data_IF_136920333318
#
_entry.id   IF_136920333318
#
_cell.length_a   1.000
_cell.length_b   1.000
_cell.length_c   1.000
_cell.angle_alpha   90.00
_cell.angle_beta   90.00
_cell.angle_gamma   90.00
#
_symmetry.space_group_name_H-M   'P 1'
#
loop_
_entity.id
_entity.type
_entity.pdbx_description
1 polymer ?
#
# COMPACT_ATOMS: atom_id res chain seq x y z
N UNK A 1 6.15 -8.78 8.44
CA UNK A 1 6.25 -8.36 7.15
C UNK A 1 5.72 -9.77 6.49
N UNK A 2 4.38 -9.20 5.33
CA UNK A 2 4.20 -10.39 4.21
C UNK A 2 4.61 -10.70 2.64
N UNK A 3 4.80 -9.17 2.71
CA UNK A 3 5.70 -9.13 1.58
C UNK A 3 7.56 -8.62 1.91
N UNK A 4 8.21 -10.00 0.67
CA UNK A 4 9.29 -9.81 0.84
C UNK A 4 10.27 -8.33 0.75
N UNK A 5 11.11 -8.04 1.72
CA UNK A 5 11.69 -6.50 1.73
C UNK A 5 12.71 -6.76 0.33
N UNK A 6 12.60 -5.98 -0.18
CA UNK A 6 13.52 -5.36 -1.47
C UNK A 6 12.81 -5.84 -2.75
N UNK A 7 11.39 -5.83 -2.64
CA UNK A 7 10.72 -6.59 -4.00
C UNK A 7 10.18 -5.35 -4.61
N UNK A 8 10.60 -5.28 -6.12
CA UNK A 8 10.48 -4.08 -6.50
C UNK A 8 8.67 -3.82 -7.25
N UNK A 9 8.22 -3.20 -6.60
CA UNK A 9 7.05 -2.73 -6.89
C UNK A 9 6.63 -1.52 -7.83
N UNK A 10 7.57 -0.55 -8.18
CA UNK A 10 7.20 0.52 -8.76
C UNK A 10 8.76 0.90 -9.55
N UNK A 11 7.95 1.48 -10.99
CA UNK A 11 8.60 1.66 -12.23
C UNK A 11 8.62 3.39 -12.01
N UNK A 12 9.56 4.38 -11.67
CA UNK A 12 9.41 5.56 -11.88
C UNK A 12 9.51 6.14 -13.11
N UNK A 13 8.43 6.69 -13.66
CA UNK A 13 8.17 7.18 -14.51
C UNK A 13 9.05 7.93 -15.84
N UNK A 14 9.61 8.90 -15.21
CA UNK A 14 10.63 9.22 -15.83
C UNK A 14 12.16 8.95 -16.23
N UNK A 15 12.53 8.13 -14.90
CA UNK A 15 13.91 7.38 -15.23
C UNK A 15 14.01 5.60 -15.27
N UNK A 16 12.90 5.50 -15.36
CA UNK A 16 12.14 4.01 -15.74
C UNK A 16 13.16 3.04 -14.29
N UNK A 17 13.72 3.89 -13.49
CA UNK A 17 14.49 2.91 -12.39
C UNK A 17 13.21 1.87 -11.61
N UNK A 18 13.70 1.05 -11.10
CA UNK A 18 13.05 0.06 -10.52
C UNK A 18 12.97 0.08 -8.96
N UNK A 19 11.80 0.44 -8.20
CA UNK A 19 12.05 0.74 -6.72
C UNK A 19 10.56 -0.07 -6.37
N UNK A 20 11.21 -0.53 -4.49
CA UNK A 20 10.58 -0.92 -3.71
C UNK A 20 9.85 -0.12 -2.86
N UNK A 21 8.64 0.84 -2.88
CA UNK A 21 8.14 2.11 -2.40
C UNK A 21 6.88 1.63 -1.45
N UNK A 22 6.33 0.29 -1.52
CA UNK A 22 5.26 -0.50 -1.20
C UNK A 22 5.57 -1.77 -0.08
N UNK A 23 4.96 -2.14 0.73
CA UNK A 23 5.00 -2.82 1.64
C UNK A 23 3.96 -3.01 2.70
N UNK A 24 3.73 -4.98 2.45
CA UNK A 24 2.63 -5.35 2.81
C UNK A 24 3.09 -5.66 4.34
N UNK A 25 2.13 -5.22 5.39
CA UNK A 25 2.31 -5.71 6.88
C UNK A 25 1.14 -6.71 6.88
N UNK A 26 1.66 -7.65 8.16
CA UNK A 26 0.37 -9.07 8.58
C UNK A 26 0.61 -8.28 10.06
N UNK A 27 -0.43 -8.75 10.61
CA UNK A 27 -0.57 -8.83 11.94
C UNK A 27 -0.13 -10.38 12.06
N UNK A 28 0.31 -10.55 13.22
CA UNK A 28 0.76 -12.06 14.03
C UNK A 28 -0.63 -13.42 13.96
N UNK A 29 -1.78 -12.99 13.74
CA UNK A 29 -2.73 -13.31 13.59
C UNK A 29 -2.68 -13.77 12.10
N UNK A 30 -2.60 -13.26 11.24
CA UNK A 30 -2.75 -13.40 10.13
C UNK A 30 -1.65 -13.83 9.22
N UNK A 31 -0.91 -14.01 9.77
CA UNK A 31 0.66 -14.97 9.56
C UNK A 31 0.04 -16.32 9.46
N UNK A 32 -0.59 -16.93 10.00
CA UNK A 32 -0.90 -18.42 10.37
C UNK A 32 -1.76 -18.61 9.07
N UNK A 33 -2.79 -17.46 8.37
CA UNK A 33 -3.62 -17.68 7.72
C UNK A 33 -2.92 -17.47 5.58
N UNK A 34 -1.79 -16.52 6.22
CA UNK A 34 -0.78 -15.83 5.19
C UNK A 34 -0.24 -17.20 4.11
N UNK A 35 -0.83 -17.41 3.05
CA UNK A 35 -0.41 -18.41 2.64
C UNK A 35 0.67 -17.85 1.29
N UNK A 36 0.56 -16.68 1.01
CA UNK A 36 1.75 -15.91 -0.04
C UNK A 36 1.55 -14.67 -0.31
N UNK A 37 2.46 -13.66 -1.08
CA UNK A 37 2.53 -12.50 -0.98
C UNK A 37 3.35 -11.79 -2.15
N UNK A 38 2.78 -11.42 -2.89
CA UNK A 38 3.68 -11.47 -4.59
C UNK A 38 3.70 -10.33 -5.30
N UNK A 39 4.24 -9.95 -6.22
CA UNK A 39 4.40 -9.25 -6.58
C UNK A 39 4.01 -9.70 -8.32
N UNK A 40 2.41 -8.89 -8.87
CA UNK A 40 2.42 -9.44 -10.30
C UNK A 40 2.76 -8.94 -11.47
N UNK A 41 3.92 -9.11 -11.97
CA UNK A 41 4.95 -7.67 -12.70
C UNK A 41 3.75 -7.84 -14.05
N UNK A 42 3.10 -8.69 -14.35
CA UNK A 42 2.80 -9.26 -15.54
C UNK A 42 1.44 -8.62 -15.85
N UNK A 43 0.55 -8.32 -14.43
CA UNK A 43 -1.09 -7.48 -14.30
C UNK A 43 -0.86 -6.09 -14.34
N UNK A 44 0.22 -5.57 -14.58
CA UNK A 44 0.62 -4.19 -14.53
C UNK A 44 -0.30 -3.38 -15.60
N UNK A 45 -1.64 -2.74 -15.13
CA UNK A 45 -2.24 -2.12 -16.41
C UNK A 45 -1.85 -0.91 -16.88
N UNK A 46 -1.83 -0.51 -18.34
CA UNK A 46 -1.29 0.70 -18.91
C UNK A 46 -1.85 1.64 -18.26
N UNK A 47 -0.50 2.88 -18.04
CA UNK A 47 -0.52 3.88 -17.61
C UNK A 47 0.05 4.01 -15.70
N UNK A 48 -0.10 2.70 -15.16
CA UNK A 48 0.32 2.65 -13.96
C UNK A 48 1.89 2.34 -13.93
N UNK A 49 2.09 3.01 -12.66
CA UNK A 49 3.66 3.18 -12.42
C UNK A 49 4.00 2.07 -10.99
N UNK A 50 2.45 1.35 -10.64
CA UNK A 50 3.07 0.27 -9.31
C UNK A 50 2.95 -0.94 -10.59
N UNK A 51 3.49 -1.78 -10.12
CA UNK A 51 2.61 -3.10 -9.90
C UNK A 51 2.00 -3.93 -8.61
N UNK A 52 0.53 -4.81 -8.98
CA UNK A 52 -0.09 -5.37 -8.59
C UNK A 52 0.31 -6.16 -7.18
N UNK A 53 0.03 -5.78 -6.42
CA UNK A 53 0.63 -7.19 -5.03
C UNK A 53 -0.30 -7.87 -5.12
N UNK A 54 -0.65 -9.10 -4.51
CA UNK A 54 -1.24 -9.99 -4.47
C UNK A 54 -1.34 -10.74 -3.28
N UNK A 55 -2.41 -11.09 -2.46
CA UNK A 55 -1.82 -11.59 -1.06
C UNK A 55 -3.26 -12.97 -1.53
N UNK A 56 -2.79 -14.11 -1.13
CA UNK A 56 -3.75 -15.29 -0.40
C UNK A 56 -3.62 -15.08 0.85
N UNK A 57 -5.16 -15.41 1.62
CA UNK A 57 -4.71 -16.56 2.43
C UNK A 57 -6.07 -17.38 2.65
N UNK A 58 -5.26 -18.02 3.49
CA UNK A 58 -6.46 -19.65 3.96
C UNK A 58 -7.29 -19.78 5.26
N UNK A 59 -8.83 -19.92 4.77
CA UNK A 59 -9.96 -19.54 5.65
C UNK A 59 -10.62 -21.17 5.61
N UNK A 60 -9.74 -21.86 5.63
CA UNK A 60 -9.75 -23.15 5.63
C UNK A 60 -10.98 -23.89 6.48
N UNK A 61 -11.14 -23.28 8.05
CA UNK A 61 -11.88 -23.88 9.34
C UNK A 61 -13.25 -22.97 9.10
N UNK A 62 -12.90 -21.67 8.94
CA UNK A 62 -14.36 -20.90 9.19
C UNK A 62 -15.72 -21.31 7.54
N UNK A 63 -14.81 -21.52 6.53
CA UNK A 63 -15.57 -21.91 5.05
C UNK A 63 -15.69 -23.83 5.38
N UNK A 64 -15.10 -24.45 5.87
CA UNK A 64 -15.55 -25.42 6.09
C UNK A 64 -16.43 -25.93 7.40
N UNK A 65 -16.44 -25.00 8.37
CA UNK A 65 -17.57 -25.43 9.14
C UNK A 65 -19.41 -24.71 8.83
N UNK A 66 -18.59 -23.17 7.85
CA UNK A 66 -20.35 -22.78 7.22
C UNK A 66 -21.01 -23.59 6.46
N UNK A 67 -20.40 -23.78 5.33
CA UNK A 67 -20.53 -25.30 4.11
C UNK A 67 -20.93 -26.71 5.23
N UNK A 68 -20.68 -26.64 6.27
CA UNK A 68 -20.44 -28.23 7.00
C UNK A 68 -22.12 -27.90 6.99
N UNK A 69 -23.11 -26.62 7.66
CA UNK A 69 -24.25 -26.46 8.52
C UNK A 69 -25.74 -27.05 7.20
N UNK A 70 -24.99 -26.55 5.87
CA UNK A 70 -26.02 -27.24 4.65
C UNK A 70 -25.09 -27.57 3.82
N UNK A 71 -25.39 -28.70 3.84
CA UNK A 71 -24.73 -29.16 2.19
C UNK A 71 -24.69 -28.52 0.71
N UNK A 72 -23.78 -28.57 -0.20
CA UNK A 72 -24.35 -28.41 -1.65
C UNK A 72 -24.40 -29.18 -2.31
N UNK A 73 -26.04 -29.07 -3.28
CA UNK A 73 -26.89 -29.92 -4.13
C UNK A 73 -25.42 -30.76 -5.03
N UNK A 74 -25.64 -31.88 -4.79
CA UNK A 74 -24.71 -32.28 -5.77
C UNK A 74 -25.05 -32.29 -7.57
N UNK A 75 -26.34 -31.78 -7.81
CA UNK A 75 -26.63 -31.62 -9.14
C UNK A 75 -27.33 -30.26 -9.35
N UNK A 76 -26.56 -29.51 -10.02
CA UNK A 76 -27.28 -27.70 -10.60
C UNK A 76 -28.42 -28.03 -11.61
N UNK A 77 -29.05 -28.73 -12.15
CA UNK A 77 -29.82 -29.09 -12.75
C UNK A 77 -30.74 -27.67 -13.62
N UNK A 78 -31.00 -26.83 -13.10
CA UNK A 78 -31.81 -25.39 -13.30
C UNK A 78 -30.78 -24.56 -13.21
N UNK A 79 -30.92 -23.17 -13.80
CA UNK A 79 -30.42 -22.03 -13.42
C UNK A 79 -30.63 -21.37 -12.40
N UNK A 80 -31.73 -21.49 -11.48
CA UNK A 80 -32.44 -21.32 -10.24
C UNK A 80 -31.62 -22.04 -9.12
N UNK A 81 -31.30 -23.28 -9.50
CA UNK A 81 -30.67 -23.83 -8.36
C UNK A 81 -29.08 -23.76 -8.40
N UNK A 82 -28.64 -23.04 -9.86
CA UNK A 82 -27.33 -22.14 -9.70
C UNK A 82 -26.89 -21.03 -8.78
N UNK A 83 -28.13 -20.29 -9.21
CA UNK A 83 -28.07 -19.23 -8.62
C UNK A 83 -28.34 -19.46 -6.58
N UNK A 84 -28.70 -19.74 -6.33
CA UNK A 84 -29.22 -20.47 -5.09
C UNK A 84 -27.92 -20.76 -4.13
N UNK A 85 -26.97 -22.07 -5.50
CA UNK A 85 -25.80 -22.00 -4.91
C UNK A 85 -24.98 -21.03 -4.78
N UNK A 86 -24.73 -20.16 -5.65
CA UNK A 86 -23.67 -19.00 -6.22
C UNK A 86 -23.98 -18.03 -4.73
N UNK A 87 -25.27 -17.99 -4.14
CA UNK A 87 -25.90 -17.11 -3.27
C UNK A 87 -25.23 -17.75 -1.94
N UNK A 88 -25.91 -19.05 -1.36
CA UNK A 88 -25.20 -19.47 -0.35
C UNK A 88 -23.78 -19.65 -0.03
N UNK A 89 -22.78 -19.81 -1.10
CA UNK A 89 -21.55 -19.92 -1.15
C UNK A 89 -21.17 -18.28 -1.17
N UNK A 90 -21.45 -17.06 -1.83
CA UNK A 90 -21.10 -15.94 -1.26
C UNK A 90 -21.61 -15.36 0.17
N UNK A 91 -22.45 -16.10 0.71
CA UNK A 91 -22.96 -15.84 1.96
C UNK A 91 -22.00 -16.80 3.17
N UNK A 92 -21.69 -17.95 2.83
CA UNK A 92 -20.39 -18.55 3.48
C UNK A 92 -19.42 -17.67 3.30
N UNK A 93 -19.11 -16.98 2.15
CA UNK A 93 -17.35 -16.56 2.31
C UNK A 93 -17.51 -15.75 2.91
N UNK A 94 -19.02 -14.66 2.85
CA UNK A 94 -18.74 -13.33 4.05
C UNK A 94 -18.66 -13.35 5.20
N UNK A 95 -19.47 -14.43 5.65
CA UNK A 95 -19.00 -15.13 7.09
C UNK A 95 -18.07 -15.43 7.88
N UNK A 96 -16.86 -16.03 6.87
CA UNK A 96 -15.42 -16.45 6.70
C UNK A 96 -14.49 -15.01 7.20
N UNK A 97 -14.91 -14.10 5.78
CA UNK A 97 -14.46 -13.25 5.80
C UNK A 97 -14.85 -12.36 7.13
N UNK A 98 -15.77 -12.32 7.21
CA UNK A 98 -15.88 -10.95 8.50
C UNK A 98 -15.51 -11.92 9.91
N UNK A 99 -15.30 -13.25 9.86
CA UNK A 99 -15.62 -13.63 11.23
C UNK A 99 -13.16 -13.70 11.04
N UNK A 100 -12.86 -13.62 9.80
CA UNK A 100 -11.18 -14.00 10.12
C UNK A 100 -10.57 -12.98 9.52
N UNK A 101 -10.90 -11.88 8.69
CA UNK A 101 -10.48 -10.81 8.62
C UNK A 101 -10.75 -9.72 9.42
N UNK A 102 -9.53 -9.41 10.31
CA UNK A 102 -10.43 -8.10 10.82
C UNK A 102 -10.80 -6.48 10.14
N UNK A 103 -11.85 -6.70 10.58
CA UNK A 103 -12.58 -5.42 9.91
C UNK A 103 -11.80 -4.26 10.84
N UNK A 104 -10.78 -3.09 9.97
CA UNK A 104 -10.07 -2.17 10.07
C UNK A 104 -11.17 -1.52 10.76
N UNK A 105 -11.03 -0.80 12.57
CA UNK A 105 -11.98 0.11 13.21
C UNK A 105 -11.87 1.58 12.19
N UNK A 106 -12.76 2.36 11.48
CA UNK A 106 -13.01 3.29 11.01
C UNK A 106 -12.56 4.50 11.41
N UNK A 107 -11.09 4.63 11.28
CA UNK A 107 -10.10 5.28 12.52
C UNK A 107 -8.83 4.37 13.22
N UNK A 108 -8.07 3.83 12.19
CA UNK A 108 -7.14 3.41 13.47
C UNK A 108 -6.05 4.79 14.14
N UNK A 109 -5.19 4.81 14.83
CA UNK A 109 -4.54 5.71 15.05
C UNK A 109 -3.50 6.06 14.41
N UNK A 110 -3.23 4.70 13.28
CA UNK A 110 -1.80 4.99 12.63
C UNK A 110 -2.64 5.77 11.19
N UNK A 111 -3.77 6.31 10.93
CA UNK A 111 -4.23 7.59 9.68
C UNK A 111 -4.07 8.83 10.13
N UNK A 112 -3.16 9.24 11.50
CA UNK A 112 -2.25 10.36 11.09
C UNK A 112 -0.95 10.70 10.33
N UNK A 113 -1.65 11.52 9.12
CA UNK A 113 -0.39 11.81 8.46
C UNK A 113 0.83 12.57 9.00
N UNK A 114 1.45 12.04 8.59
CA UNK A 114 2.46 12.33 9.15
C UNK A 114 3.15 13.72 8.46
N UNK A 115 2.95 14.02 7.85
CA UNK A 115 2.92 15.44 7.23
C UNK A 115 2.73 16.64 7.66
N UNK A 116 2.95 17.91 8.58
CA UNK A 116 2.62 18.72 8.70
C UNK A 116 2.62 19.71 8.28
N UNK A 117 1.96 21.07 8.25
CA UNK A 117 1.87 22.10 7.58
C UNK A 117 3.15 22.79 8.21
N UNK A 118 3.85 22.78 9.08
CA UNK A 118 5.43 23.10 8.46
C UNK A 118 6.49 22.45 7.29
N UNK A 119 6.10 21.03 7.24
CA UNK A 119 6.89 20.06 6.15
C UNK A 119 6.30 20.52 4.71
N UNK A 120 5.09 21.09 4.71
CA UNK A 120 4.75 21.78 3.55
C UNK A 120 5.30 23.32 3.14
N UNK A 121 5.09 23.37 4.11
CA UNK A 121 6.39 25.21 3.74
C UNK A 121 7.38 24.99 3.72
N UNK A 122 8.44 23.80 3.91
CA UNK A 122 10.10 23.67 3.48
C UNK A 122 9.73 23.27 2.32
N UNK A 123 8.66 22.09 1.99
CA UNK A 123 8.67 21.80 0.52
C UNK A 123 8.50 22.95 -0.67
N UNK A 124 7.49 23.93 0.05
CA UNK A 124 7.11 25.22 -1.18
C UNK A 124 8.61 26.26 -1.03
N UNK A 125 9.19 26.10 -0.01
CA UNK A 125 10.59 27.27 -0.14
C UNK A 125 11.91 26.12 -0.93
N UNK A 126 11.61 25.04 -0.88
CA UNK A 126 12.57 24.29 -2.16
C UNK A 126 12.25 24.36 -3.38
N UNK A 127 10.86 23.79 -4.33
CA UNK A 127 10.39 24.27 -4.98
C UNK A 127 10.73 25.21 -5.45
N UNK A 128 10.19 26.80 -4.74
CA UNK A 128 10.50 28.33 -5.02
C UNK A 128 12.09 28.18 -5.72
N UNK A 129 12.95 28.35 -4.64
CA UNK A 129 14.64 27.82 -5.28
C UNK A 129 14.76 27.06 -6.15
N UNK A 130 14.36 25.71 -6.12
CA UNK A 130 14.89 25.09 -7.28
C UNK A 130 14.22 26.05 -8.72
N UNK A 131 13.33 26.71 -8.83
CA UNK A 131 13.09 27.32 -10.20
C UNK A 131 13.82 28.06 -10.76
N UNK A 132 14.16 29.03 -9.29
CA UNK A 132 15.45 30.19 -9.30
C UNK A 132 16.97 29.28 -10.00
N UNK A 133 16.93 28.57 -9.06
CA UNK A 133 18.47 27.60 -9.78
C UNK A 133 18.39 27.60 -10.87
N UNK A 134 17.88 26.97 -11.70
CA UNK A 134 16.93 26.49 -12.88
C UNK A 134 17.46 27.62 -13.55
N UNK A 135 17.15 29.06 -12.96
CA UNK A 135 16.78 29.98 -13.67
C UNK A 135 18.30 30.76 -14.21
N UNK A 136 19.48 30.57 -13.11
CA UNK A 136 20.73 31.05 -13.03
C UNK A 136 21.96 29.56 -12.65
N UNK A 137 21.02 28.48 -13.88
CA UNK A 137 22.20 27.74 -13.91
C UNK A 137 23.35 27.97 -14.36
N UNK A 138 23.99 28.74 -15.55
CA UNK A 138 24.90 28.91 -15.92
C UNK A 138 25.61 30.47 -15.11
N UNK A 139 25.48 30.66 -13.86
CA UNK A 139 26.10 31.30 -12.79
C UNK A 139 26.02 30.63 -11.76
N UNK A 140 27.72 30.09 -11.77
CA UNK A 140 28.46 29.49 -10.17
C UNK A 140 28.58 30.32 -8.92
N UNK A 141 28.74 31.63 -9.61
CA UNK A 141 28.88 32.41 -8.48
C UNK A 141 27.33 32.77 -7.64
N UNK A 142 26.74 32.63 -7.95
CA UNK A 142 25.17 32.72 -7.67
C UNK A 142 24.73 32.25 -6.31
N UNK A 143 24.11 33.31 -5.00
CA UNK A 143 23.57 32.55 -3.81
C UNK A 143 22.82 31.56 -3.73
N UNK A 144 22.17 31.44 -4.78
CA UNK A 144 20.58 30.60 -4.99
C UNK A 144 21.24 28.91 -4.68
N UNK A 145 22.38 28.97 -5.77
CA UNK A 145 22.77 27.36 -5.02
C UNK A 145 23.09 27.15 -3.92
N UNK A 146 23.77 28.11 -3.25
CA UNK A 146 23.70 27.61 -1.85
C UNK A 146 22.47 27.55 -1.06
N UNK A 147 21.75 28.76 -1.29
CA UNK A 147 20.39 28.85 -0.91
C UNK A 147 19.38 27.63 -0.77
N UNK A 148 19.48 26.83 -1.95
CA UNK A 148 18.97 25.75 -3.00
C UNK A 148 19.45 24.72 -2.16
N UNK A 149 20.48 24.48 -1.94
CA UNK A 149 20.85 23.13 -0.96
C UNK A 149 20.58 23.34 0.67
N UNK A 150 20.69 24.16 1.58
CA UNK A 150 20.24 24.42 2.34
C UNK A 150 19.19 24.38 2.73
N UNK A 151 18.22 24.89 1.94
CA UNK A 151 16.83 24.91 2.04
C UNK A 151 16.35 23.50 1.57
N UNK A 152 17.29 22.21 0.66
CA UNK A 152 16.76 21.01 0.59
C UNK A 152 17.25 20.17 1.67
N UNK A 153 18.58 20.69 2.46
CA UNK A 153 19.13 19.65 3.41
C UNK A 153 17.91 19.92 4.58
N UNK A 154 17.79 21.13 4.63
CA UNK A 154 16.88 21.15 5.97
C UNK A 154 15.24 20.86 5.56
N UNK A 155 14.68 20.44 4.83
CA UNK A 155 13.66 19.66 4.16
C UNK A 155 13.63 18.25 4.53
N UNK A 156 14.70 17.79 3.97
CA UNK A 156 14.97 16.08 4.03
C UNK A 156 15.37 16.22 5.49
N UNK A 157 16.34 16.98 6.29
CA UNK A 157 16.18 16.63 8.07
C UNK A 157 14.62 16.46 8.50
N UNK A 158 13.97 17.61 8.13
CA UNK A 158 12.66 17.54 8.90
C UNK A 158 11.87 16.16 8.38
N UNK A 159 11.81 15.38 7.39
CA UNK A 159 11.50 14.40 6.69
C UNK A 159 11.75 13.17 7.36
N UNK A 160 13.13 13.47 8.02
CA UNK A 160 13.50 12.17 8.85
C UNK A 160 13.27 12.78 10.37
N UNK A 161 13.28 13.62 10.87
CA UNK A 161 12.81 14.01 11.99
C UNK A 161 10.95 13.71 12.39
N UNK A 162 10.57 14.04 11.51
CA UNK A 162 9.00 14.04 11.60
C UNK A 162 8.79 12.35 11.16
N UNK A 163 9.28 11.79 10.23
CA UNK A 163 9.11 10.43 10.77
C UNK A 163 9.48 9.63 11.78
N UNK A 164 10.84 9.77 12.01
CA UNK A 164 11.41 9.07 13.64
C UNK A 164 10.17 9.30 14.47
N UNK A 165 9.77 11.10 14.72
CA UNK A 165 8.61 11.42 15.56
C UNK A 165 7.34 10.29 15.45
N UNK A 166 7.08 10.02 14.50
CA UNK A 166 5.46 9.36 13.97
C UNK A 166 5.65 8.05 14.11
N UNK A 167 6.84 7.81 13.90
CA UNK A 167 7.14 5.77 13.70
C UNK A 167 7.97 5.93 15.56
N UNK A 168 8.20 6.36 16.27
CA UNK A 168 8.53 5.81 17.57
C UNK A 168 8.08 6.44 18.53
N UNK A 169 6.34 7.28 18.54
CA UNK A 169 5.92 7.42 19.97
C UNK A 169 5.32 6.31 19.70
#
# INVERSE_FOLDING_TARGET
MALLVGVLTLVVQHSKDLTCPDNMFCSELLTEVLVCCEVMLHLRLPKMNHYPILITLCTDVVLSLALAVHPLPMALVTSQDFNRVLQRLNEALQVAIEADVPTSSPTTPFSKQWWSKDLHSKQKAVKQLSRELHRHQGDEGHDVHWLYQAARNNYTDHIHTTKCDHWNT
#
